data_IF_655467648602
#
_entry.id   IF_655467648602
#
_cell.length_a   1.000
_cell.length_b   1.000
_cell.length_c   1.000
_cell.angle_alpha   90.00
_cell.angle_beta   90.00
_cell.angle_gamma   90.00
#
_symmetry.space_group_name_H-M   'P 1'
#
loop_
_entity.id
_entity.type
_entity.pdbx_description
1 polymer ?
#
# COMPACT_ATOMS: atom_id res chain seq x y z
N UNK A 1 -5.51 -17.78 15.79
CA UNK A 1 -4.20 -18.75 16.04
C UNK A 1 -3.08 -18.81 15.49
N UNK A 2 -3.33 -19.35 13.84
CA UNK A 2 -1.98 -19.97 13.04
C UNK A 2 -1.12 -18.79 12.89
N UNK A 3 -1.55 -17.66 12.56
CA UNK A 3 -0.61 -16.52 12.54
C UNK A 3 0.63 -16.50 13.58
N UNK A 4 0.33 -16.28 14.66
CA UNK A 4 1.65 -16.75 15.95
C UNK A 4 2.07 -18.36 16.09
N UNK A 5 1.92 -18.98 15.21
CA UNK A 5 2.87 -20.33 15.42
C UNK A 5 3.32 -20.59 14.21
N UNK A 6 3.08 -19.81 12.88
CA UNK A 6 4.01 -19.70 11.95
C UNK A 6 5.16 -18.62 12.01
N UNK A 7 5.64 -18.85 13.01
CA UNK A 7 6.66 -18.01 12.78
C UNK A 7 7.98 -18.33 12.83
N UNK A 8 8.39 -19.15 11.35
CA UNK A 8 10.18 -19.74 11.07
C UNK A 8 10.93 -18.95 11.54
N UNK A 9 11.89 -19.53 12.13
CA UNK A 9 13.32 -18.70 11.87
C UNK A 9 13.45 -17.84 10.72
N UNK A 10 14.24 -16.87 10.59
CA UNK A 10 14.16 -16.02 8.97
C UNK A 10 15.42 -17.01 8.86
N UNK A 11 15.46 -18.04 8.26
CA UNK A 11 16.00 -18.55 6.82
C UNK A 11 17.04 -17.19 6.08
N UNK A 12 17.70 -17.50 5.84
CA UNK A 12 18.76 -16.82 5.19
C UNK A 12 18.02 -16.72 3.50
N UNK A 13 16.56 -16.48 3.15
CA UNK A 13 16.45 -16.47 1.86
C UNK A 13 16.98 -15.33 0.92
N UNK A 14 17.33 -16.05 0.00
CA UNK A 14 17.47 -15.47 -1.20
C UNK A 14 16.82 -13.97 -2.01
N UNK A 15 17.34 -12.88 -1.62
CA UNK A 15 16.18 -11.48 -1.87
C UNK A 15 15.21 -12.46 -3.17
N UNK A 16 14.04 -12.37 -2.60
CA UNK A 16 12.93 -12.90 -3.26
C UNK A 16 12.35 -11.71 -3.64
N UNK A 17 12.72 -11.72 -5.46
CA UNK A 17 12.32 -10.67 -6.26
C UNK A 17 10.63 -10.85 -6.78
N UNK A 18 9.95 -9.63 -5.53
CA UNK A 18 8.47 -9.68 -6.66
C UNK A 18 8.16 -9.23 -7.82
N UNK A 19 7.26 -9.88 -7.92
CA UNK A 19 6.64 -9.03 -9.27
C UNK A 19 6.09 -8.03 -9.43
N UNK A 20 5.32 -7.18 -10.25
CA UNK A 20 4.79 -5.88 -10.46
C UNK A 20 3.81 -6.02 -9.31
N UNK A 21 2.19 -6.97 -10.24
CA UNK A 21 1.23 -7.56 -8.82
C UNK A 21 1.79 -7.26 -7.26
N UNK A 22 2.73 -8.23 -6.81
CA UNK A 22 3.17 -7.94 -5.55
C UNK A 22 3.66 -6.48 -4.97
N UNK A 23 4.02 -6.09 -5.59
CA UNK A 23 4.37 -4.86 -5.01
C UNK A 23 3.31 -3.79 -4.99
N UNK A 24 2.15 -3.67 -6.12
CA UNK A 24 1.27 -2.69 -6.26
C UNK A 24 0.86 -3.28 -5.09
N UNK A 25 0.42 -4.62 -4.99
CA UNK A 25 -0.52 -5.14 -3.77
C UNK A 25 -0.04 -4.78 -2.14
N UNK A 26 1.15 -4.48 -2.40
CA UNK A 26 2.14 -4.11 -1.03
C UNK A 26 1.91 -2.51 -0.77
N UNK A 27 1.90 -2.26 -1.78
CA UNK A 27 1.58 -0.56 -1.96
C UNK A 27 0.57 -0.04 -1.40
N UNK A 28 -0.75 -1.15 -2.04
CA UNK A 28 -1.93 -0.65 -1.40
C UNK A 28 -2.40 -1.04 0.00
N UNK A 29 -1.62 -2.25 0.23
CA UNK A 29 -1.58 -2.77 1.94
C UNK A 29 -1.30 -1.81 2.79
N UNK A 30 0.20 -0.86 2.41
CA UNK A 30 0.78 0.00 3.20
C UNK A 30 0.20 1.60 3.38
N UNK A 31 -0.87 1.70 2.36
CA UNK A 31 -1.51 2.96 2.25
C UNK A 31 -3.15 3.44 2.85
N UNK A 32 -3.58 1.51 2.85
CA UNK A 32 -4.31 1.20 3.35
C UNK A 32 -4.22 1.86 4.80
N UNK A 33 -3.21 0.83 5.56
CA UNK A 33 -2.56 0.85 7.15
C UNK A 33 -2.69 2.21 7.18
N UNK A 34 -1.58 3.04 6.62
CA UNK A 34 -1.23 4.77 6.68
C UNK A 34 -2.30 4.94 6.73
N UNK A 35 -2.94 5.15 5.78
CA UNK A 35 -4.47 5.87 6.17
C UNK A 35 -5.48 6.31 7.64
N UNK A 36 -5.35 5.00 8.40
CA UNK A 36 -5.29 4.42 9.33
C UNK A 36 -4.62 4.58 10.43
N UNK A 37 -3.40 4.98 10.46
CA UNK A 37 -2.64 5.17 11.94
C UNK A 37 -2.11 6.54 11.68
N UNK A 38 -1.65 7.18 10.04
CA UNK A 38 -0.94 8.53 10.40
C UNK A 38 -1.30 9.40 11.54
N UNK A 39 -2.48 9.64 11.66
CA UNK A 39 -3.18 10.47 12.37
C UNK A 39 -2.74 10.49 13.46
N UNK A 40 -1.91 9.12 14.25
CA UNK A 40 -1.80 9.05 15.80
C UNK A 40 -0.30 8.57 15.94
N UNK A 41 0.24 9.10 14.69
CA UNK A 41 1.60 9.00 14.40
C UNK A 41 2.40 10.47 13.47
N UNK A 42 1.92 11.47 13.88
CA UNK A 42 2.18 12.82 13.48
C UNK A 42 3.43 13.01 12.56
N UNK A 43 4.08 12.72 14.18
CA UNK A 43 5.60 12.57 14.49
C UNK A 43 6.56 12.52 13.39
N UNK A 44 6.59 11.18 13.23
CA UNK A 44 6.79 10.44 12.73
C UNK A 44 6.62 10.18 10.78
N UNK A 45 5.32 10.86 10.80
CA UNK A 45 4.79 10.89 9.14
C UNK A 45 5.55 12.19 8.36
N UNK A 46 5.41 13.57 9.20
CA UNK A 46 6.12 14.46 9.08
C UNK A 46 7.92 14.41 8.84
N UNK A 47 8.21 13.50 9.74
CA UNK A 47 9.67 13.31 9.59
C UNK A 47 10.08 12.13 8.17
N UNK A 48 8.99 11.57 8.12
CA UNK A 48 8.90 10.61 6.68
C UNK A 48 8.63 11.65 5.40
N UNK A 49 8.05 12.70 5.75
CA UNK A 49 7.59 14.29 4.56
C UNK A 49 6.52 12.93 3.56
N UNK A 50 5.74 12.67 4.42
CA UNK A 50 4.94 11.48 4.55
C UNK A 50 3.68 12.66 3.43
N UNK A 51 3.53 13.65 3.28
CA UNK A 51 2.72 14.29 2.60
C UNK A 51 3.22 14.41 0.85
N UNK A 52 4.61 14.60 1.17
CA UNK A 52 5.42 15.20 -0.58
C UNK A 52 5.77 13.40 -1.30
N UNK A 53 5.41 12.05 -0.19
CA UNK A 53 5.45 10.93 -0.57
C UNK A 53 3.98 10.48 -1.14
N UNK A 54 2.63 10.76 -0.52
CA UNK A 54 1.37 10.76 -0.59
C UNK A 54 1.12 11.40 -2.05
N UNK A 55 1.87 12.83 -2.36
CA UNK A 55 1.74 13.41 -3.32
C UNK A 55 2.07 12.61 -4.67
N UNK A 56 3.79 12.19 -4.60
CA UNK A 56 3.97 11.36 -5.79
C UNK A 56 3.07 10.06 -6.41
N UNK A 57 2.76 9.39 -4.97
CA UNK A 57 1.93 8.01 -5.43
C UNK A 57 0.55 8.90 -5.94
N UNK A 58 0.46 9.40 -5.37
CA UNK A 58 -1.09 10.16 -6.37
C UNK A 58 -0.36 10.56 -7.99
N UNK A 59 0.39 11.26 -7.96
CA UNK A 59 1.17 11.25 -9.56
C UNK A 59 1.20 10.12 -10.11
N UNK A 60 1.16 9.01 -9.48
CA UNK A 60 1.34 7.30 -10.07
C UNK A 60 0.21 6.69 -10.40
N UNK A 61 -0.83 7.12 -9.48
CA UNK A 61 -1.84 6.59 -9.34
C UNK A 61 -2.59 7.21 -10.66
N UNK A 62 -2.60 8.16 -11.02
CA UNK A 62 -3.29 9.14 -12.45
C UNK A 62 -2.32 8.89 -14.04
N UNK A 63 -1.24 8.23 -13.40
CA UNK A 63 -0.55 7.57 -14.88
C UNK A 63 -1.08 6.46 -15.39
N UNK A 64 -0.43 6.46 -16.88
CA UNK A 64 -1.45 5.42 -17.93
C UNK A 64 0.00 4.62 -17.46
N UNK A 65 0.38 4.27 -16.73
CA UNK A 65 1.54 3.36 -16.53
C UNK A 65 0.51 2.25 -16.39
N UNK A 66 0.92 0.59 -16.68
CA UNK A 66 0.69 -0.64 -16.36
C UNK A 66 0.42 -0.81 -15.03
N UNK A 67 -0.85 -1.20 -14.69
CA UNK A 67 -1.12 -1.68 -13.45
C UNK A 67 -1.45 -3.19 -13.61
N UNK A 68 -0.81 -4.20 -12.82
CA UNK A 68 -0.70 -5.62 -12.77
C UNK A 68 -1.46 -6.16 -11.34
N UNK A 69 -1.61 -5.85 -10.37
CA UNK A 69 -2.56 -5.82 -9.02
C UNK A 69 -4.06 -5.72 -9.53
N UNK A 70 -4.83 -6.71 -8.56
CA UNK A 70 -6.16 -6.52 -8.67
C UNK A 70 -6.62 -5.22 -7.34
N UNK A 71 -6.10 -4.32 -7.06
CA UNK A 71 -6.50 -3.18 -6.87
C UNK A 71 -7.19 -3.09 -5.61
N UNK A 72 -8.14 -4.25 -5.26
CA UNK A 72 -8.58 -4.26 -4.12
C UNK A 72 -8.69 -5.58 -3.73
N UNK A 73 -8.90 -6.24 -2.26
CA UNK A 73 -8.94 -7.35 -1.87
C UNK A 73 -9.87 -8.29 -2.79
N UNK A 74 -9.67 -9.59 -2.29
CA UNK A 74 -10.54 -11.13 -3.63
C UNK A 74 -11.57 -10.22 -2.92
N UNK A 75 -12.15 -10.03 -2.25
CA UNK A 75 -13.68 -9.84 -1.87
C UNK A 75 -14.15 -8.28 -2.13
N UNK A 76 -13.76 -7.38 -2.75
CA UNK A 76 -14.06 -5.83 -3.29
C UNK A 76 -14.74 -6.00 -4.49
N UNK A 77 -15.56 -5.37 -4.62
CA UNK A 77 -16.18 -4.82 -6.17
C UNK A 77 -16.04 -3.78 -6.63
N UNK A 78 -15.84 -3.61 -8.10
CA UNK A 78 -15.70 -2.07 -8.30
C UNK A 78 -14.29 -1.75 -8.74
N UNK A 79 -13.37 -2.19 -8.27
CA UNK A 79 -11.89 -1.70 -8.76
C UNK A 79 -10.83 -2.87 -8.84
N UNK A 80 -11.54 -3.44 -9.84
CA UNK A 80 -10.37 -4.69 -10.59
C UNK A 80 -9.59 -3.93 -11.63
N UNK A 81 -8.34 -4.04 -11.49
CA UNK A 81 -7.27 -3.40 -12.43
C UNK A 81 -7.11 -2.04 -12.86
N UNK A 82 -7.35 -1.52 -12.12
CA UNK A 82 -6.98 0.04 -11.70
C UNK A 82 -6.12 0.20 -10.42
N UNK A 83 -6.15 1.95 -9.99
CA UNK A 83 -5.41 2.37 -9.39
C UNK A 83 -6.34 2.96 -8.56
N UNK A 84 -7.61 2.47 -8.43
CA UNK A 84 -8.24 3.53 -7.83
C UNK A 84 -8.82 3.31 -6.20
N UNK A 85 -8.80 2.20 -5.53
CA UNK A 85 -8.27 1.94 -4.66
C UNK A 85 -7.35 2.30 -4.15
N UNK A 86 -5.81 2.53 -4.41
CA UNK A 86 -4.99 3.31 -4.02
C UNK A 86 -5.15 4.70 -3.61
N UNK A 87 -5.58 5.26 -5.06
CA UNK A 87 -6.09 6.81 -5.04
C UNK A 87 -6.82 6.77 -3.75
N UNK A 88 -8.29 5.83 -3.29
CA UNK A 88 -9.19 6.48 -2.49
C UNK A 88 -8.47 6.38 -1.09
N UNK A 89 -7.53 5.79 -0.63
CA UNK A 89 -6.73 5.54 0.17
C UNK A 89 -5.98 6.78 0.47
N UNK A 90 -5.06 7.03 -0.33
CA UNK A 90 -4.51 8.42 -0.28
C UNK A 90 -5.09 9.51 -0.09
N UNK A 91 -6.46 9.75 -0.63
CA UNK A 91 -6.83 10.95 -0.73
C UNK A 91 -7.68 10.95 0.80
N UNK A 92 -7.93 9.53 1.23
CA UNK A 92 -8.54 9.05 2.82
C UNK A 92 -7.41 9.48 4.20
N UNK A 93 -5.59 9.53 3.55
CA UNK A 93 -4.89 9.87 4.37
C UNK A 93 -4.32 11.28 4.62
N UNK A 94 -4.85 12.37 3.43
CA UNK A 94 -4.87 13.58 2.93
C UNK A 94 -5.71 14.44 3.92
N UNK A 95 -7.18 13.56 3.82
CA UNK A 95 -7.98 14.22 4.73
C UNK A 95 -7.79 14.02 6.03
N UNK A 96 -6.99 12.81 6.86
CA UNK A 96 -6.75 12.39 8.31
C UNK A 96 -6.12 13.64 8.77
#
# INVERSE_FOLDING_TARGET
LALFTYVKKPEKHKIMEWSAAQYEELQLHAIATLSSVAPFLTEEYMLCQGNARVLAFLEWCESEDSFFSHGNSFHGTGGRANKFAQMRYSLRLLRA
#
